data_IF_828636357584
#
_entry.id   IF_828636357584
#
_cell.length_a   1.000
_cell.length_b   1.000
_cell.length_c   1.000
_cell.angle_alpha   90.00
_cell.angle_beta   90.00
_cell.angle_gamma   90.00
#
_symmetry.space_group_name_H-M   'P 1'
#
loop_
_entity.id
_entity.type
_entity.pdbx_description
1 polymer ?
#
# COMPACT_ATOMS: atom_id res chain seq x y z
N UNK A 1 -1.36 -13.28 30.85
CA UNK A 1 -0.64 -14.52 31.56
C UNK A 1 0.85 -14.78 30.85
N UNK A 2 1.85 -15.05 32.08
CA UNK A 2 3.14 -15.46 32.04
C UNK A 2 3.11 -16.65 31.46
N UNK A 3 4.23 -16.40 30.54
CA UNK A 3 5.07 -17.30 29.92
C UNK A 3 6.64 -17.53 29.64
N UNK A 4 6.88 -18.28 30.66
CA UNK A 4 8.60 -18.28 30.39
C UNK A 4 9.17 -18.84 29.07
N UNK A 5 10.39 -18.09 28.77
CA UNK A 5 11.36 -18.29 27.38
C UNK A 5 11.74 -19.82 27.72
N UNK A 6 11.97 -20.56 27.36
CA UNK A 6 13.05 -21.57 26.66
C UNK A 6 12.92 -22.17 25.31
N UNK A 7 14.06 -21.86 24.55
CA UNK A 7 14.88 -22.94 23.63
C UNK A 7 14.11 -23.04 22.36
N UNK A 8 15.47 -22.07 21.31
CA UNK A 8 15.12 -21.70 20.10
C UNK A 8 16.19 -23.07 19.77
N UNK A 9 16.51 -24.43 19.43
CA UNK A 9 17.48 -25.35 19.05
C UNK A 9 17.37 -25.03 17.64
N UNK A 10 18.66 -24.53 17.51
CA UNK A 10 19.43 -24.50 16.16
C UNK A 10 19.84 -25.69 15.40
N UNK A 11 19.47 -25.63 14.02
CA UNK A 11 19.90 -26.35 13.21
C UNK A 11 20.94 -26.51 12.57
N UNK A 12 21.84 -27.34 13.24
CA UNK A 12 23.34 -27.85 13.00
C UNK A 12 23.24 -29.29 11.48
N UNK A 13 24.17 -28.89 11.05
CA UNK A 13 24.43 -29.93 10.15
C UNK A 13 24.77 -30.65 10.69
N UNK A 14 24.29 -32.11 10.05
CA UNK A 14 24.79 -33.88 10.36
C UNK A 14 24.82 -34.02 9.19
N UNK A 15 26.50 -34.26 8.64
CA UNK A 15 26.66 -35.20 7.81
C UNK A 15 25.94 -36.36 7.20
N UNK A 16 25.62 -36.38 6.17
CA UNK A 16 24.85 -37.84 5.57
C UNK A 16 24.66 -37.76 4.01
N UNK A 17 25.20 -39.06 3.21
CA UNK A 17 25.57 -38.56 1.73
C UNK A 17 24.29 -38.31 0.71
N UNK A 18 23.95 -37.21 -0.22
CA UNK A 18 23.07 -37.20 -0.89
C UNK A 18 23.05 -37.99 -1.97
N UNK A 19 22.97 -39.26 -2.15
CA UNK A 19 22.49 -40.16 -3.62
C UNK A 19 21.31 -39.32 -4.17
N UNK A 20 22.02 -38.84 -5.44
CA UNK A 20 20.68 -37.73 -6.35
C UNK A 20 19.50 -38.75 -6.77
N UNK A 21 18.57 -37.90 -6.71
CA UNK A 21 17.57 -38.37 -7.32
C UNK A 21 16.73 -37.24 -8.27
N UNK A 22 16.90 -37.21 -9.68
CA UNK A 22 16.67 -36.35 -10.97
C UNK A 22 14.94 -36.22 -11.02
N UNK A 23 14.70 -35.11 -10.71
CA UNK A 23 12.78 -34.11 -10.92
C UNK A 23 12.83 -33.83 -12.04
N UNK A 24 12.60 -33.78 -12.94
CA UNK A 24 12.37 -32.90 -14.51
C UNK A 24 11.27 -31.60 -13.89
N UNK A 25 12.29 -30.49 -14.47
CA UNK A 25 11.17 -29.27 -13.80
C UNK A 25 9.77 -29.01 -14.76
N UNK A 26 9.05 -29.02 -13.52
CA UNK A 26 8.08 -28.70 -14.17
C UNK A 26 7.95 -26.87 -14.74
N UNK A 27 7.61 -26.57 -15.41
CA UNK A 27 7.60 -25.38 -15.94
C UNK A 27 6.54 -24.80 -15.53
N UNK A 28 6.35 -23.25 -15.53
CA UNK A 28 5.25 -22.47 -15.04
C UNK A 28 5.08 -21.70 -13.48
N UNK A 29 6.23 -21.62 -12.93
CA UNK A 29 6.35 -20.44 -11.97
C UNK A 29 6.85 -19.63 -12.98
N UNK A 30 6.14 -18.26 -13.42
CA UNK A 30 6.33 -17.34 -14.15
C UNK A 30 7.06 -16.80 -12.40
N UNK A 31 8.29 -16.82 -13.11
CA UNK A 31 9.40 -16.33 -11.83
C UNK A 31 9.69 -14.83 -12.22
N UNK A 32 9.46 -13.51 -11.36
CA UNK A 32 9.77 -12.45 -11.44
C UNK A 32 10.55 -11.86 -11.79
N UNK A 33 10.74 -11.38 -13.57
CA UNK A 33 11.47 -10.74 -14.21
C UNK A 33 12.42 -10.24 -14.01
N UNK A 34 13.76 -10.39 -13.63
CA UNK A 34 14.56 -9.27 -13.63
C UNK A 34 14.10 -8.03 -13.65
N UNK A 35 14.05 -7.25 -12.90
CA UNK A 35 14.30 -5.52 -12.60
C UNK A 35 15.42 -5.33 -13.99
N UNK A 36 15.07 -5.07 -14.81
CA UNK A 36 14.98 -4.46 -16.05
C UNK A 36 15.37 -2.99 -15.39
N UNK A 37 16.84 -2.54 -15.11
CA UNK A 37 17.05 -0.62 -14.50
C UNK A 37 16.14 -0.15 -15.44
N UNK A 38 15.19 0.45 -14.62
CA UNK A 38 14.33 1.58 -15.26
C UNK A 38 14.82 2.78 -15.76
N UNK A 39 14.98 3.79 -16.31
CA UNK A 39 15.46 4.94 -17.37
C UNK A 39 15.58 6.01 -16.04
N UNK A 40 16.55 6.28 -15.66
CA UNK A 40 15.88 8.11 -15.38
C UNK A 40 16.77 9.37 -15.96
N UNK A 41 16.24 10.01 -15.74
CA UNK A 41 15.51 11.79 -16.98
C UNK A 41 16.54 12.24 -16.25
N UNK A 42 17.92 12.87 -17.20
CA UNK A 42 18.14 14.25 -16.41
C UNK A 42 17.11 15.45 -16.73
N UNK A 43 17.42 16.66 -16.23
CA UNK A 43 16.62 17.97 -15.99
C UNK A 43 16.14 18.31 -17.44
N UNK A 44 16.90 17.83 -18.88
CA UNK A 44 17.33 18.53 -20.01
C UNK A 44 16.08 17.32 -20.88
N UNK A 45 16.55 15.91 -20.32
CA UNK A 45 15.48 15.11 -20.68
C UNK A 45 14.40 15.73 -21.04
N UNK A 46 13.86 15.59 -19.24
CA UNK A 46 12.47 16.07 -18.57
C UNK A 46 11.85 16.96 -19.59
N UNK A 47 12.64 18.59 -19.80
CA UNK A 47 11.72 19.31 -20.20
C UNK A 47 11.65 19.22 -21.75
N UNK A 48 12.75 18.70 -22.60
CA UNK A 48 12.68 18.11 -23.94
C UNK A 48 11.15 16.88 -24.33
N UNK A 49 11.20 16.13 -23.05
CA UNK A 49 9.74 15.19 -23.35
C UNK A 49 8.62 15.88 -22.90
N UNK A 50 8.43 16.87 -22.17
CA UNK A 50 7.35 17.90 -21.70
C UNK A 50 6.84 18.81 -23.11
N UNK A 51 7.98 19.12 -23.71
CA UNK A 51 8.17 20.46 -24.52
C UNK A 51 7.59 19.45 -26.12
N UNK A 52 7.39 18.08 -26.21
CA UNK A 52 7.72 17.13 -27.46
C UNK A 52 6.44 17.06 -26.65
N UNK A 53 5.48 16.48 -25.90
CA UNK A 53 4.20 15.95 -25.39
C UNK A 53 2.97 17.38 -26.02
N UNK A 54 3.79 18.86 -25.31
CA UNK A 54 2.90 19.51 -25.63
C UNK A 54 2.88 20.52 -26.83
N UNK A 55 3.82 20.19 -27.42
CA UNK A 55 4.04 20.70 -28.37
C UNK A 55 3.46 19.81 -29.75
N UNK A 56 4.39 19.06 -30.30
CA UNK A 56 4.51 18.34 -31.65
C UNK A 56 3.22 17.10 -31.56
N UNK A 57 2.91 17.17 -29.65
CA UNK A 57 1.54 15.59 -29.76
C UNK A 57 0.48 16.11 -29.43
N UNK A 58 -0.06 17.48 -29.23
CA UNK A 58 -1.01 18.10 -28.97
C UNK A 58 -1.90 18.04 -27.47
N UNK A 59 -0.93 17.26 -26.54
CA UNK A 59 -1.38 17.15 -25.04
C UNK A 59 -1.76 18.81 -24.73
N UNK A 60 -2.94 19.06 -24.18
CA UNK A 60 -2.61 20.04 -23.43
C UNK A 60 -2.02 20.38 -21.90
N UNK A 61 -1.57 21.37 -21.36
CA UNK A 61 -0.95 21.16 -20.08
C UNK A 61 -2.07 20.14 -18.75
N UNK A 62 -3.47 20.86 -19.10
CA UNK A 62 -5.14 20.56 -18.19
C UNK A 62 -4.74 18.99 -18.31
N UNK A 63 -4.79 17.90 -19.28
CA UNK A 63 -4.56 16.84 -19.26
C UNK A 63 -3.94 15.83 -18.56
N UNK A 64 -2.62 16.92 -19.18
CA UNK A 64 -1.34 15.84 -18.23
C UNK A 64 -1.14 16.48 -16.79
N UNK A 65 -1.47 17.66 -16.34
CA UNK A 65 -1.84 17.90 -15.03
C UNK A 65 -2.64 16.87 -14.18
N UNK A 66 -3.99 16.64 -15.00
CA UNK A 66 -5.29 15.88 -14.20
C UNK A 66 -4.96 14.27 -14.17
N UNK A 67 -3.92 13.86 -15.45
CA UNK A 67 -3.93 12.77 -15.13
C UNK A 67 -2.06 12.29 -14.01
N UNK A 68 -1.89 13.29 -14.23
CA UNK A 68 -0.65 13.18 -12.75
C UNK A 68 -1.36 13.52 -11.44
N UNK A 69 -2.20 14.61 -11.43
CA UNK A 69 -2.68 14.69 -10.17
C UNK A 69 -3.23 13.42 -9.35
N UNK A 70 -4.35 12.72 -10.78
CA UNK A 70 -5.10 11.33 -10.57
C UNK A 70 -3.95 10.23 -10.40
N UNK A 71 -2.62 10.41 -10.82
CA UNK A 71 -1.84 9.22 -10.40
C UNK A 71 -1.26 9.73 -9.21
N UNK A 72 -1.06 10.57 -8.74
CA UNK A 72 -0.73 11.10 -7.18
C UNK A 72 -1.35 10.56 -6.28
N UNK A 73 -2.92 10.92 -6.41
CA UNK A 73 -3.64 10.55 -5.33
C UNK A 73 -4.11 9.07 -5.38
N UNK A 74 -3.86 8.27 -6.82
CA UNK A 74 -3.79 6.50 -6.57
C UNK A 74 -2.94 6.46 -5.69
N UNK A 75 -2.06 6.47 -6.04
CA UNK A 75 0.01 6.36 -5.39
C UNK A 75 -0.58 6.31 -3.42
N UNK A 76 -1.21 7.69 -3.39
CA UNK A 76 -1.29 7.94 -1.99
C UNK A 76 -2.22 6.79 -1.33
N UNK A 77 -3.62 6.92 -2.17
CA UNK A 77 -4.71 5.69 -1.58
C UNK A 77 -4.25 4.68 -2.07
N UNK A 78 -3.38 4.08 -2.66
CA UNK A 78 -2.67 2.30 -2.35
C UNK A 78 -2.09 2.37 -0.98
N UNK A 79 -1.33 2.84 -1.05
CA UNK A 79 -0.47 2.86 0.78
C UNK A 79 -1.38 3.63 1.98
N UNK A 80 -1.99 4.26 2.02
CA UNK A 80 -2.08 4.97 3.27
C UNK A 80 -3.66 5.26 2.91
N UNK A 81 -4.24 3.79 3.51
CA UNK A 81 -5.65 3.81 3.59
C UNK A 81 -6.28 5.25 4.31
N UNK A 82 -7.74 5.47 3.38
CA UNK A 82 -8.66 6.68 4.01
C UNK A 82 -8.95 6.93 5.77
N UNK A 83 -9.29 5.74 6.15
CA UNK A 83 -9.20 4.98 7.59
C UNK A 83 -8.72 5.28 8.07
N UNK A 84 -7.58 4.99 7.87
CA UNK A 84 -5.66 5.60 9.45
C UNK A 84 -5.28 7.16 8.81
N UNK A 85 -5.03 7.44 7.38
CA UNK A 85 -4.73 8.53 7.14
C UNK A 85 -5.73 9.28 6.64
N UNK A 86 -6.79 10.11 7.49
CA UNK A 86 -7.23 11.06 6.56
C UNK A 86 -7.56 12.66 6.75
N UNK A 87 -6.13 12.93 7.21
CA UNK A 87 -5.98 14.45 6.93
C UNK A 87 -4.72 14.89 6.24
N UNK A 88 -4.93 15.56 5.42
CA UNK A 88 -3.99 15.44 4.64
C UNK A 88 -3.72 17.10 3.91
N UNK A 89 -2.78 17.78 4.23
CA UNK A 89 -2.23 18.97 3.38
C UNK A 89 -1.34 19.07 2.32
N UNK A 90 -2.12 19.49 1.56
CA UNK A 90 -1.32 19.92 0.08
C UNK A 90 -0.76 20.77 0.37
N UNK A 91 1.09 21.34 -0.11
CA UNK A 91 1.65 22.04 -0.52
C UNK A 91 2.02 22.52 -1.54
N UNK A 92 1.37 23.19 -2.28
CA UNK A 92 1.47 23.66 -3.72
C UNK A 92 2.01 24.82 -3.94
N UNK A 93 3.55 24.72 -4.66
CA UNK A 93 3.92 25.78 -5.43
C UNK A 93 3.15 26.53 -6.69
N UNK A 94 3.64 28.00 -7.09
CA UNK A 94 3.21 28.53 -8.00
C UNK A 94 3.15 28.07 -9.60
N UNK A 95 4.03 26.37 -9.89
CA UNK A 95 4.45 25.68 -11.39
C UNK A 95 3.15 24.93 -11.57
N UNK A 96 3.24 24.04 -12.54
CA UNK A 96 3.18 22.87 -12.90
C UNK A 96 3.10 21.90 -11.55
N UNK A 97 4.13 21.71 -10.73
CA UNK A 97 3.86 20.71 -9.55
C UNK A 97 2.85 21.08 -8.64
N UNK A 98 2.67 22.74 -8.76
CA UNK A 98 1.75 22.56 -7.77
C UNK A 98 0.24 22.52 -8.30
N UNK A 99 0.04 23.27 -9.72
CA UNK A 99 -1.25 22.34 -10.26
C UNK A 99 -1.33 20.50 -9.60
N UNK A 100 -0.63 19.85 -10.56
CA UNK A 100 -0.46 18.29 -10.11
C UNK A 100 -1.29 18.34 -8.50
N UNK A 101 -0.31 18.92 -7.59
CA UNK A 101 -0.93 19.08 -6.33
C UNK A 101 -2.14 19.51 -5.96
N UNK A 102 -2.65 20.60 -6.59
CA UNK A 102 -4.25 20.55 -6.53
C UNK A 102 -5.32 20.08 -6.82
N UNK A 103 -4.89 19.06 -8.42
CA UNK A 103 -5.34 18.02 -8.65
C UNK A 103 -5.51 17.07 -7.73
N UNK A 104 -4.18 16.32 -7.07
CA UNK A 104 -3.87 15.64 -6.13
C UNK A 104 -5.19 15.64 -5.11
N UNK A 105 -5.35 17.12 -4.70
CA UNK A 105 -6.09 17.47 -3.54
C UNK A 105 -7.34 16.90 -3.76
N UNK A 106 -7.76 17.38 -5.00
CA UNK A 106 -9.36 16.94 -5.20
C UNK A 106 -9.52 15.55 -5.36
N UNK A 107 -8.59 14.80 -6.33
CA UNK A 107 -9.09 13.31 -6.35
C UNK A 107 -8.70 12.51 -4.85
N UNK A 108 -8.15 13.45 -4.17
CA UNK A 108 -8.09 12.88 -2.80
C UNK A 108 -9.57 13.17 -2.11
N UNK A 109 -9.65 14.20 -2.02
CA UNK A 109 -11.32 14.30 -1.59
C UNK A 109 -12.33 13.49 -2.09
N UNK A 110 -12.18 13.00 -3.53
CA UNK A 110 -13.06 11.95 -3.67
C UNK A 110 -13.18 10.38 -3.41
N UNK A 111 -12.11 10.03 -2.89
CA UNK A 111 -11.18 8.76 -2.32
C UNK A 111 -11.92 9.08 -1.03
N UNK A 112 -12.28 9.96 -0.30
CA UNK A 112 -12.81 9.87 0.68
C UNK A 112 -11.53 10.46 1.83
N UNK A 113 -10.74 11.14 1.71
CA UNK A 113 -9.73 12.27 2.66
C UNK A 113 -10.25 13.33 2.98
N UNK A 114 -9.74 13.92 3.60
CA UNK A 114 -9.95 15.45 4.41
C UNK A 114 -8.95 16.28 3.71
N UNK A 115 -8.54 16.62 2.54
CA UNK A 115 -7.84 17.95 2.14
C UNK A 115 -7.86 19.01 2.82
N UNK A 116 -6.57 19.73 2.84
CA UNK A 116 -6.51 20.92 3.09
C UNK A 116 -5.42 21.78 2.26
N UNK A 117 -5.56 22.90 1.53
CA UNK A 117 -4.92 23.07 0.63
C UNK A 117 -3.35 24.26 1.20
N UNK A 118 -2.43 24.55 1.46
CA UNK A 118 -1.54 25.83 1.20
C UNK A 118 -0.96 25.81 0.09
N UNK A 119 -1.80 27.16 -0.67
CA UNK A 119 -0.87 27.81 -2.26
C UNK A 119 -0.26 29.03 -1.65
N UNK A 120 0.46 29.42 -1.33
CA UNK A 120 0.90 31.03 -1.06
C UNK A 120 0.99 31.85 -2.44
N UNK A 121 1.66 31.10 -3.29
CA UNK A 121 2.18 31.78 -4.53
C UNK A 121 0.68 31.50 -5.43
N UNK A 122 -0.14 32.04 -5.86
CA UNK A 122 -1.29 31.43 -6.78
C UNK A 122 -0.30 32.24 -8.50
N UNK A 123 -0.72 31.41 -9.33
CA UNK A 123 -0.51 31.57 -11.15
C UNK A 123 -1.62 32.32 -11.54
N UNK A 124 -1.43 32.97 -11.40
CA UNK A 124 -2.57 34.18 -12.20
C UNK A 124 -3.12 33.64 -13.71
N UNK A 125 -3.41 32.38 -14.31
CA UNK A 125 -4.24 31.95 -15.17
C UNK A 125 -4.80 31.40 -15.02
N UNK A 126 -5.98 31.29 -16.32
CA UNK A 126 -7.45 30.35 -16.04
C UNK A 126 -6.82 29.14 -15.47
N UNK A 127 -6.03 28.27 -15.94
CA UNK A 127 -5.96 26.77 -15.89
C UNK A 127 -6.62 26.74 -14.17
N UNK A 128 -4.79 27.61 -13.31
CA UNK A 128 -5.32 27.22 -11.55
C UNK A 128 -6.21 28.23 -11.24
N UNK A 129 -6.73 28.95 -11.96
CA UNK A 129 -8.10 29.69 -11.58
C UNK A 129 -9.14 29.11 -11.51
N UNK A 130 -9.27 27.68 -12.78
CA UNK A 130 -10.26 27.19 -12.47
C UNK A 130 -9.97 25.73 -11.53
N UNK A 131 -8.89 25.41 -11.88
CA UNK A 131 -8.61 24.05 -10.10
C UNK A 131 -9.06 24.49 -8.74
N UNK A 132 -8.24 25.65 -7.88
CA UNK A 132 -8.76 26.10 -7.15
C UNK A 132 -10.43 26.60 -6.80
N UNK A 133 -10.83 26.94 -8.01
CA UNK A 133 -12.73 26.65 -7.95
C UNK A 133 -13.28 25.68 -7.82
N UNK A 134 -12.27 24.84 -8.75
CA UNK A 134 -12.92 23.08 -8.47
C UNK A 134 -12.90 22.89 -6.82
N UNK A 135 -11.62 22.74 -6.22
CA UNK A 135 -11.15 22.59 -5.02
C UNK A 135 -12.17 23.24 -3.83
N UNK A 136 -12.41 24.23 -4.33
CA UNK A 136 -13.63 25.25 -3.18
C UNK A 136 -15.00 25.15 -4.12
N UNK A 137 -15.62 24.68 -4.71
CA UNK A 137 -16.88 24.02 -5.14
C UNK A 137 -16.82 22.62 -4.11
N UNK A 138 -16.10 22.02 -3.61
CA UNK A 138 -16.23 20.39 -2.85
C UNK A 138 -16.01 21.33 -1.11
N UNK A 139 -15.75 22.56 -1.35
CA UNK A 139 -15.40 23.01 0.43
C UNK A 139 -13.68 22.69 0.86
N UNK A 140 -13.37 22.14 -0.22
CA UNK A 140 -11.73 22.32 0.61
C UNK A 140 -11.27 23.57 0.85
N UNK A 141 -10.45 23.62 2.04
CA UNK A 141 -10.08 24.84 3.03
C UNK A 141 -8.80 25.12 1.71
N UNK A 142 -8.49 26.65 2.10
CA UNK A 142 -7.34 27.09 1.90
C UNK A 142 -6.67 27.89 3.43
N UNK A 143 -5.63 27.29 3.31
CA UNK A 143 -4.63 27.93 4.51
C UNK A 143 -3.39 29.08 3.81
N UNK A 144 -3.09 30.06 4.29
CA UNK A 144 -2.01 30.81 4.26
C UNK A 144 -0.91 30.27 4.73
N UNK A 145 -0.14 30.23 4.18
CA UNK A 145 1.25 30.01 5.00
C UNK A 145 1.57 30.21 5.95
N UNK A 146 1.07 31.52 6.81
CA UNK A 146 1.37 32.28 7.97
C UNK A 146 0.65 31.63 8.74
N UNK A 147 -1.07 30.87 8.47
CA UNK A 147 -2.05 30.47 9.46
C UNK A 147 -1.26 29.04 9.52
N UNK A 148 -0.85 28.12 8.92
CA UNK A 148 -0.07 26.96 9.15
C UNK A 148 0.60 27.07 10.45
N UNK A 149 0.02 26.11 11.86
CA UNK A 149 0.47 26.15 12.62
C UNK A 149 2.18 25.70 12.73
N UNK A 150 2.66 25.80 13.69
CA UNK A 150 4.09 25.88 13.95
C UNK A 150 4.72 24.23 14.20
N UNK A 151 3.89 23.78 14.69
CA UNK A 151 3.63 22.51 14.71
C UNK A 151 2.70 21.65 14.21
N UNK A 152 2.56 21.03 12.72
CA UNK A 152 1.87 20.52 11.93
C UNK A 152 1.61 19.40 12.19
N UNK A 153 2.26 18.20 12.92
CA UNK A 153 2.46 17.11 13.24
C UNK A 153 1.46 16.38 13.88
N UNK A 154 0.39 17.34 14.63
CA UNK A 154 -0.97 16.97 15.38
C UNK A 154 -1.94 17.04 14.34
N UNK A 155 -1.91 18.15 12.85
CA UNK A 155 -3.28 18.50 12.42
C UNK A 155 -3.16 17.43 11.29
N UNK A 156 -2.29 16.85 10.81
CA UNK A 156 -2.53 16.13 9.72
C UNK A 156 -1.66 15.00 9.58
N UNK A 157 -2.07 13.47 8.91
CA UNK A 157 -1.67 12.73 8.66
C UNK A 157 -0.94 12.44 7.54
N UNK A 158 -1.04 13.37 6.39
CA UNK A 158 -0.23 13.18 4.96
C UNK A 158 0.08 15.00 4.94
N UNK A 159 1.62 15.00 4.64
CA UNK A 159 1.53 16.19 4.11
C UNK A 159 2.27 16.08 2.76
N UNK A 160 1.99 16.59 1.74
CA UNK A 160 1.80 16.46 0.05
C UNK A 160 3.04 17.47 -0.21
N UNK A 161 3.75 17.15 -0.65
CA UNK A 161 5.12 18.63 -1.29
C UNK A 161 4.94 18.55 -2.59
N UNK A 162 4.38 19.58 -2.94
CA UNK A 162 3.73 19.95 -4.28
C UNK A 162 4.67 21.18 -4.52
N UNK A 163 5.53 21.46 -4.36
CA UNK A 163 5.97 23.02 -4.00
C UNK A 163 7.24 23.67 -5.13
N UNK A 164 7.94 22.18 -5.60
CA UNK A 164 8.62 22.49 -7.01
C UNK A 164 8.88 21.24 -7.62
N UNK A 165 8.60 21.51 -8.92
CA UNK A 165 9.02 20.06 -9.40
C UNK A 165 10.00 20.16 -10.58
N UNK A 166 10.78 19.15 -11.44
CA UNK A 166 12.06 19.39 -12.06
C UNK A 166 12.65 20.54 -13.01
N UNK A 167 11.47 21.30 -13.36
CA UNK A 167 11.21 22.70 -14.06
C UNK A 167 12.17 23.90 -12.89
N UNK A 168 11.72 23.84 -11.88
CA UNK A 168 12.56 24.57 -10.99
C UNK A 168 13.92 24.93 -10.70
N UNK A 169 14.53 26.01 -10.73
CA UNK A 169 15.95 26.71 -10.94
C UNK A 169 16.73 27.23 -9.49
N UNK A 170 17.55 27.08 -8.80
CA UNK A 170 18.40 28.42 -7.87
C UNK A 170 17.33 27.45 -6.47
N UNK A 171 17.58 28.95 -5.95
CA UNK A 171 17.29 28.23 -4.16
C UNK A 171 15.92 29.27 -4.25
N UNK A 172 14.91 27.95 -3.28
CA UNK A 172 13.57 28.02 -2.65
C UNK A 172 13.87 30.15 -1.93
N UNK A 173 13.04 30.67 -2.42
CA UNK A 173 12.71 31.98 -1.47
C UNK A 173 11.41 31.96 -0.89
N UNK A 174 11.32 32.73 0.06
CA UNK A 174 10.00 33.60 0.77
C UNK A 174 9.23 32.80 -0.04
N UNK A 175 7.63 32.10 0.54
CA UNK A 175 7.44 31.27 2.00
C UNK A 175 8.04 30.01 1.86
N UNK A 176 8.52 29.58 0.40
CA UNK A 176 8.52 28.06 0.34
C UNK A 176 10.03 27.81 0.99
N UNK A 177 11.18 28.64 1.46
CA UNK A 177 12.10 28.46 2.06
C UNK A 177 11.60 27.47 3.21
N UNK A 178 11.42 28.95 4.32
CA UNK A 178 10.29 28.21 5.43
C UNK A 178 9.55 26.75 5.98
N UNK A 179 8.88 26.80 4.34
CA UNK A 179 7.48 25.91 4.61
C UNK A 179 8.61 24.26 4.32
N UNK A 180 9.81 24.43 3.48
CA UNK A 180 10.84 23.49 3.46
C UNK A 180 11.48 22.98 4.37
N UNK A 181 11.67 23.95 4.94
CA UNK A 181 12.22 23.78 6.63
C UNK A 181 11.64 23.55 7.37
N UNK A 182 9.82 23.47 7.70
CA UNK A 182 9.35 23.04 8.98
C UNK A 182 9.23 21.13 8.18
N UNK A 183 8.91 21.17 7.11
CA UNK A 183 8.61 19.59 6.66
C UNK A 183 10.15 19.08 7.06
N UNK A 184 11.51 19.73 7.27
CA UNK A 184 12.92 18.89 7.35
C UNK A 184 12.72 18.84 9.07
N UNK A 185 12.54 19.86 9.61
CA UNK A 185 12.44 19.80 11.28
C UNK A 185 11.14 18.73 11.79
N UNK A 186 10.24 18.60 11.12
CA UNK A 186 9.57 17.35 11.61
C UNK A 186 10.04 16.23 11.51
N UNK A 187 10.38 15.71 10.18
CA UNK A 187 11.49 14.39 10.11
C UNK A 187 12.45 14.20 11.24
N UNK A 188 13.47 14.94 11.54
CA UNK A 188 14.20 14.98 12.19
C UNK A 188 13.32 14.47 14.29
N UNK A 189 12.60 15.24 13.99
CA UNK A 189 11.85 14.78 15.48
C UNK A 189 10.79 13.14 15.79
N UNK A 190 10.87 12.75 14.44
CA UNK A 190 9.99 11.70 13.72
C UNK A 190 11.11 10.33 14.63
N UNK A 191 12.52 10.62 14.64
CA UNK A 191 13.30 9.27 15.25
C UNK A 191 12.92 8.85 16.81
N UNK A 192 11.98 9.24 17.60
CA UNK A 192 11.62 8.76 18.50
C UNK A 192 10.32 8.44 18.87
N UNK A 193 9.15 8.85 17.75
CA UNK A 193 7.59 8.91 18.27
C UNK A 193 7.31 8.19 16.80
N UNK A 194 6.07 7.68 17.37
CA UNK A 194 5.40 6.71 16.36
C UNK A 194 4.70 7.31 15.31
N UNK A 195 4.01 8.10 15.49
CA UNK A 195 2.38 8.64 15.43
C UNK A 195 2.85 10.01 14.38
N UNK A 196 4.08 10.33 13.10
CA UNK A 196 4.08 11.25 12.66
C UNK A 196 3.62 11.25 11.36
N UNK A 197 3.22 12.72 10.95
CA UNK A 197 2.38 12.36 9.77
C UNK A 197 4.14 12.08 8.39
N UNK A 198 3.26 11.43 7.63
CA UNK A 198 4.09 10.94 6.52
C UNK A 198 3.96 11.94 4.97
N UNK A 199 5.23 12.05 4.41
CA UNK A 199 6.00 12.75 3.86
C UNK A 199 5.79 12.47 2.30
N UNK A 200 4.85 12.81 1.37
CA UNK A 200 4.88 12.21 -0.11
C UNK A 200 5.48 14.00 -0.97
N UNK A 201 6.64 13.61 -1.67
CA UNK A 201 6.90 14.50 -3.09
C UNK A 201 5.92 14.13 -4.53
N UNK A 202 5.44 14.96 -4.96
CA UNK A 202 5.09 15.02 -6.19
C UNK A 202 6.22 15.36 -7.23
N UNK A 203 6.88 14.51 -7.89
CA UNK A 203 8.00 14.36 -8.92
C UNK A 203 8.99 14.37 -7.98
N UNK A 204 10.03 14.99 -7.78
CA UNK A 204 10.80 15.27 -7.27
C UNK A 204 10.63 15.98 -5.42
N UNK A 205 11.44 15.55 -4.97
CA UNK A 205 11.50 16.32 -3.37
C UNK A 205 11.78 17.86 -3.41
N UNK A 206 10.93 18.54 -3.05
CA UNK A 206 11.30 20.02 -3.33
C UNK A 206 12.49 20.37 -2.73
N UNK A 207 13.38 21.40 -3.32
CA UNK A 207 14.79 21.49 -2.73
C UNK A 207 16.05 20.99 -2.60
N UNK A 208 15.69 19.62 -3.34
CA UNK A 208 16.66 18.49 -4.14
C UNK A 208 16.76 19.03 -5.49
N UNK A 209 18.50 18.68 -5.45
CA UNK A 209 19.11 19.00 -7.12
C UNK A 209 18.49 17.88 -8.16
N UNK A 210 17.85 18.31 -9.22
CA UNK A 210 17.00 17.47 -10.02
C UNK A 210 17.66 16.40 -10.38
N UNK A 211 18.92 16.77 -10.47
CA UNK A 211 19.86 15.17 -10.66
C UNK A 211 20.64 14.73 -9.70
N UNK A 212 21.51 15.30 -9.17
CA UNK A 212 22.77 14.94 -7.53
C UNK A 212 21.81 14.63 -6.20
N UNK A 213 20.16 15.20 -6.22
CA UNK A 213 19.38 14.96 -5.22
C UNK A 213 19.93 15.89 -4.04
N UNK A 214 19.59 15.42 -2.77
CA UNK A 214 19.75 16.40 -1.61
C UNK A 214 21.48 15.91 -1.81
N UNK A 215 21.98 16.87 -2.49
CA UNK A 215 23.52 17.47 -2.29
C UNK A 215 24.03 17.69 -0.48
N UNK A 216 23.35 18.76 0.11
CA UNK A 216 23.97 18.64 1.33
C UNK A 216 23.34 17.55 2.80
N UNK A 217 22.42 16.67 2.31
CA UNK A 217 21.97 15.93 2.90
C UNK A 217 20.78 16.24 4.58
N UNK A 218 20.39 17.90 4.49
CA UNK A 218 19.15 18.20 4.95
C UNK A 218 17.98 18.74 3.94
N UNK A 219 17.96 18.29 3.01
CA UNK A 219 16.39 18.21 2.41
C UNK A 219 15.35 17.66 3.15
N UNK A 220 14.55 17.42 2.27
CA UNK A 220 13.62 17.01 2.79
C UNK A 220 13.33 15.37 2.31
N UNK A 221 12.99 14.51 3.01
CA UNK A 221 13.23 12.92 3.05
C UNK A 221 12.04 12.13 3.07
N UNK A 222 11.09 12.39 1.61
CA UNK A 222 10.06 11.89 1.67
C UNK A 222 9.81 10.71 2.27
N UNK A 223 8.56 10.21 2.74
CA UNK A 223 7.80 8.54 2.60
C UNK A 223 7.65 8.15 1.41
N UNK A 224 7.34 9.09 0.98
CA UNK A 224 6.88 8.74 -0.37
C UNK A 224 7.11 9.30 -1.75
N UNK A 225 7.88 8.81 -3.08
CA UNK A 225 7.88 9.51 -3.73
C UNK A 225 7.31 9.15 -5.24
N UNK A 226 6.28 10.24 -5.79
CA UNK A 226 5.65 9.61 -6.67
C UNK A 226 6.27 10.47 -8.09
N UNK A 227 7.41 9.89 -8.79
CA UNK A 227 8.05 10.53 -9.93
C UNK A 227 6.88 10.65 -11.14
N UNK A 228 6.81 11.46 -11.74
CA UNK A 228 6.37 11.81 -12.95
C UNK A 228 6.31 11.25 -14.72
N UNK A 229 5.98 10.84 -15.45
CA UNK A 229 6.24 10.45 -16.67
C UNK A 229 7.51 9.43 -16.67
N UNK A 230 8.56 9.65 -16.19
CA UNK A 230 9.76 8.78 -15.63
C UNK A 230 10.83 9.62 -14.77
N UNK A 231 10.68 8.55 -13.78
CA UNK A 231 11.87 9.17 -12.63
C UNK A 231 12.84 10.14 -12.96
N UNK A 232 13.48 11.14 -12.59
CA UNK A 232 14.35 12.40 -12.10
C UNK A 232 15.77 11.51 -11.97
N UNK A 233 17.05 11.59 -12.47
CA UNK A 233 18.15 11.17 -11.50
C UNK A 233 18.34 11.45 -9.91
N UNK A 234 17.62 13.01 -9.53
CA UNK A 234 17.31 12.46 -8.35
C UNK A 234 17.21 11.39 -7.72
N UNK A 235 16.38 10.67 -8.01
CA UNK A 235 15.40 9.41 -7.69
C UNK A 235 16.34 8.56 -7.15
N UNK A 236 16.76 8.33 -7.68
CA UNK A 236 18.49 7.58 -7.66
C UNK A 236 18.67 7.64 -6.04
N UNK A 237 18.92 8.48 -5.38
CA UNK A 237 18.92 9.11 -3.86
C UNK A 237 18.13 8.97 -3.25
N UNK A 238 16.79 8.47 -3.50
CA UNK A 238 15.72 8.37 -2.93
C UNK A 238 15.67 7.09 -1.79
N UNK A 239 15.32 7.32 -0.72
CA UNK A 239 15.56 6.18 0.55
C UNK A 239 14.27 6.55 1.27
N UNK A 240 13.19 6.45 1.19
CA UNK A 240 11.82 6.41 1.57
C UNK A 240 11.52 4.85 1.14
N UNK A 241 10.44 4.74 2.02
CA UNK A 241 9.71 2.91 1.63
C UNK A 241 8.82 3.04 0.59
N UNK A 242 8.47 4.33 -0.47
CA UNK A 242 7.17 3.94 -1.37
C UNK A 242 8.05 4.94 -2.48
N UNK A 243 8.27 4.29 -3.85
CA UNK A 243 8.80 4.81 -4.91
C UNK A 243 7.85 4.44 -5.95
N UNK A 244 6.86 5.49 -6.37
CA UNK A 244 5.88 4.91 -7.58
C UNK A 244 5.99 5.66 -9.06
N UNK A 245 6.01 5.38 -9.56
CA UNK A 245 6.13 6.09 -11.31
C UNK A 245 4.32 5.94 -11.39
N UNK A 246 4.20 7.46 -11.96
CA UNK A 246 2.61 7.90 -12.36
C UNK A 246 2.52 8.58 -13.99
N UNK A 247 1.82 9.06 -14.35
CA UNK A 247 1.73 9.68 -15.21
C UNK A 247 1.69 9.22 -16.96
N UNK A 248 0.57 7.09 -16.40
CA UNK A 248 0.49 7.01 -17.48
C UNK A 248 -0.15 7.17 -18.68
N UNK A 249 0.46 8.07 -19.88
CA UNK A 249 0.55 8.53 -21.13
C UNK A 249 1.25 8.77 -21.52
N UNK A 250 2.85 8.33 -21.49
CA UNK A 250 3.80 8.21 -22.15
C UNK A 250 3.68 7.66 -23.48
N UNK A 251 3.82 8.10 -24.47
CA UNK A 251 3.64 7.43 -26.03
C UNK A 251 4.70 6.83 -26.51
N UNK A 252 4.44 5.28 -27.76
CA UNK A 252 5.30 4.75 -27.72
C UNK A 252 6.63 5.63 -28.76
N UNK A 253 5.91 6.25 -29.16
CA UNK A 253 7.17 7.59 -29.94
C UNK A 253 8.44 8.10 -29.19
N UNK A 254 7.65 8.60 -27.76
CA UNK A 254 8.87 9.24 -26.58
C UNK A 254 9.62 7.99 -26.12
N UNK A 255 8.85 6.47 -25.81
CA UNK A 255 9.71 5.32 -25.35
C UNK A 255 10.75 5.36 -25.98
N UNK A 256 10.30 5.49 -27.65
CA UNK A 256 11.68 4.48 -28.60
C UNK A 256 12.29 6.15 -28.51
N UNK A 257 12.30 7.14 -29.15
CA UNK A 257 13.36 8.16 -28.75
C UNK A 257 13.93 8.55 -27.87
N UNK A 258 13.48 8.16 -26.69
CA UNK A 258 14.59 8.54 -25.34
C UNK A 258 15.07 7.18 -24.80
N UNK A 259 14.46 6.13 -25.42
CA UNK A 259 14.90 4.91 -25.22
C UNK A 259 14.66 4.35 -23.51
N UNK A 260 13.22 4.55 -22.96
CA UNK A 260 12.73 4.60 -21.88
C UNK A 260 12.42 3.05 -21.11
N UNK A 261 13.18 2.71 -20.19
CA UNK A 261 12.45 1.35 -19.99
C UNK A 261 11.72 1.86 -19.09
N UNK A 262 10.49 1.79 -19.31
CA UNK A 262 9.28 1.79 -17.99
C UNK A 262 8.83 0.50 -17.69
N UNK A 263 8.14 0.61 -16.10
CA UNK A 263 7.69 -0.87 -16.09
C UNK A 263 6.00 -1.09 -16.43
N UNK A 264 5.53 -2.00 -16.78
CA UNK A 264 4.17 -2.28 -17.00
C UNK A 264 3.40 -1.38 -16.17
N UNK A 265 2.30 -0.98 -16.03
CA UNK A 265 1.06 -0.48 -15.42
C UNK A 265 -0.09 -1.75 -15.10
N UNK A 266 0.22 -2.59 -13.94
CA UNK A 266 -1.25 -2.68 -13.89
C UNK A 266 -2.23 -2.36 -14.32
N UNK A 267 -3.26 -3.75 -14.80
CA UNK A 267 -4.82 -3.74 -15.22
C UNK A 267 -5.08 -1.66 -15.76
N UNK A 268 -5.97 -1.52 -15.37
CA UNK A 268 -6.40 0.22 -15.44
C UNK A 268 -5.45 1.39 -14.33
N UNK A 269 -4.47 0.86 -13.26
CA UNK A 269 -4.01 1.43 -12.49
C UNK A 269 -3.04 2.74 -13.53
N UNK A 270 -3.16 4.06 -13.16
CA UNK A 270 -2.57 5.09 -13.56
C UNK A 270 -1.58 5.30 -12.55
N UNK A 271 -0.72 4.22 -11.71
CA UNK A 271 0.65 4.16 -11.04
C UNK A 271 1.03 2.93 -10.91
N UNK A 272 2.28 2.55 -10.46
CA UNK A 272 3.15 1.31 -10.33
C UNK A 272 4.26 1.65 -9.26
N UNK A 273 4.17 1.21 -8.61
CA UNK A 273 5.11 0.91 -7.78
C UNK A 273 6.77 0.64 -8.20
N UNK A 274 7.68 1.00 -7.99
CA UNK A 274 9.24 1.37 -8.73
C UNK A 274 10.09 1.24 -7.48
N UNK A 275 11.61 0.69 -7.44
CA UNK A 275 12.48 0.68 -6.69
C UNK A 275 12.10 -0.73 -5.92
N UNK A 276 13.11 -0.78 -5.08
CA UNK A 276 13.09 -1.98 -3.97
C UNK A 276 11.60 -2.12 -3.59
N UNK A 277 11.29 -3.07 -3.09
CA UNK A 277 9.96 -3.41 -2.36
C UNK A 277 10.46 -2.94 -0.94
N UNK A 278 10.04 -2.53 0.29
CA UNK A 278 10.12 -2.14 1.73
C UNK A 278 10.53 -3.48 2.36
N UNK A 279 11.90 -3.47 2.85
CA UNK A 279 11.69 -4.29 3.80
C UNK A 279 10.95 -4.15 4.79
N UNK A 280 9.83 -4.91 4.42
CA UNK A 280 9.14 -5.72 5.52
C UNK A 280 9.34 -5.87 6.90
N UNK A 281 9.53 -5.13 8.07
CA UNK A 281 9.11 -5.26 9.49
C UNK A 281 7.91 -6.20 10.02
N UNK A 282 8.19 -7.66 9.80
CA UNK A 282 6.85 -8.36 9.80
C UNK A 282 6.76 -8.24 11.87
N UNK A 283 7.53 -7.73 12.45
CA UNK A 283 7.30 -7.11 13.60
C UNK A 283 6.05 -5.48 14.02
N UNK A 284 6.39 -4.83 13.01
CA UNK A 284 5.69 -4.13 12.86
C UNK A 284 3.92 -4.02 11.89
N UNK A 285 3.55 -5.21 11.39
CA UNK A 285 2.56 -5.25 10.63
C UNK A 285 1.88 -5.47 11.94
N UNK A 286 1.80 -5.31 12.93
CA UNK A 286 0.85 -5.73 14.20
C UNK A 286 -0.01 -5.00 14.68
N UNK A 287 -0.93 -5.09 14.08
CA UNK A 287 -2.52 -4.39 14.60
C UNK A 287 -2.66 -3.83 15.70
N UNK A 288 -3.46 -3.33 16.78
CA UNK A 288 -4.05 -3.11 17.30
C UNK A 288 -5.18 -3.24 17.42
N UNK A 289 -5.48 -4.26 18.05
CA UNK A 289 -7.05 -4.64 18.09
C UNK A 289 -7.92 -4.17 19.03
N UNK A 290 -8.51 -3.29 19.05
CA UNK A 290 -9.30 -2.61 19.95
C UNK A 290 -10.81 -3.40 19.91
N UNK A 291 -11.06 -4.63 20.39
CA UNK A 291 -12.36 -5.12 20.48
C UNK A 291 -12.76 -4.90 21.89
N UNK A 292 -14.28 -4.84 21.97
CA UNK A 292 -14.78 -4.75 23.43
C UNK A 292 -14.38 -6.12 23.78
N UNK A 293 -14.49 -5.32 25.46
CA UNK A 293 -14.39 -6.91 26.29
C UNK A 293 -15.57 -7.70 26.06
N UNK A 294 -15.23 -9.25 25.96
CA UNK A 294 -16.06 -10.53 25.41
C UNK A 294 -16.04 -11.45 27.07
N UNK A 295 -17.28 -11.35 27.43
CA UNK A 295 -17.02 -12.35 28.71
C UNK A 295 -17.69 -13.58 28.43
N UNK A 296 -17.37 -14.53 29.19
CA UNK A 296 -17.99 -15.47 29.32
C UNK A 296 -19.41 -15.85 29.46
N UNK A 297 -19.96 -14.88 30.20
CA UNK A 297 -21.48 -14.75 30.28
C UNK A 297 -22.31 -14.04 29.17
N UNK A 298 -21.67 -13.48 28.33
CA UNK A 298 -21.87 -13.50 27.02
C UNK A 298 -21.87 -14.75 25.73
N UNK A 299 -21.69 -15.91 26.01
CA UNK A 299 -21.19 -16.74 25.32
C UNK A 299 -22.63 -18.01 24.88
N UNK A 300 -23.27 -18.16 24.21
CA UNK A 300 -24.12 -19.38 24.17
C UNK A 300 -23.92 -20.58 24.92
N UNK A 301 -24.33 -21.34 25.48
CA UNK A 301 -23.99 -22.16 25.97
C UNK A 301 -23.98 -23.62 25.31
N UNK A 302 -24.91 -23.66 23.98
CA UNK A 302 -24.53 -24.39 22.63
C UNK A 302 -23.52 -23.98 21.69
N UNK A 303 -22.20 -24.30 21.59
CA UNK A 303 -21.03 -23.64 20.75
C UNK A 303 -21.53 -24.06 19.21
N UNK A 304 -22.83 -24.55 19.10
CA UNK A 304 -22.92 -24.73 17.33
C UNK A 304 -24.05 -23.52 17.14
N UNK A 305 -25.27 -23.00 18.27
CA UNK A 305 -25.62 -22.34 17.98
C UNK A 305 -24.86 -20.81 18.11
N UNK A 306 -23.49 -20.80 19.27
CA UNK A 306 -22.87 -19.89 19.15
C UNK A 306 -22.31 -19.36 17.53
N UNK A 307 -21.25 -20.67 17.47
CA UNK A 307 -21.04 -20.24 16.10
C UNK A 307 -22.32 -19.54 14.90
N UNK A 308 -22.69 -20.09 14.80
CA UNK A 308 -24.08 -20.00 13.78
C UNK A 308 -24.22 -18.16 14.23
N UNK A 309 -24.79 -17.92 15.50
CA UNK A 309 -24.67 -15.94 15.71
C UNK A 309 -23.28 -15.29 15.11
N UNK A 310 -21.91 -16.02 15.24
CA UNK A 310 -20.93 -15.52 15.00
C UNK A 310 -20.58 -15.69 13.44
N UNK A 311 -21.20 -16.72 12.73
CA UNK A 311 -21.45 -16.67 11.10
C UNK A 311 -22.07 -15.77 10.51
N UNK A 312 -23.20 -15.79 11.30
CA UNK A 312 -23.83 -14.45 10.45
C UNK A 312 -23.60 -12.92 10.66
N UNK A 313 -23.06 -12.58 12.28
CA UNK A 313 -22.63 -11.70 12.14
C UNK A 313 -21.13 -11.01 10.75
N UNK A 314 -20.39 -12.28 10.45
CA UNK A 314 -19.35 -12.39 9.39
C UNK A 314 -20.64 -12.02 8.21
N UNK A 315 -21.33 -12.61 7.89
CA UNK A 315 -21.90 -12.84 6.65
C UNK A 315 -22.67 -11.34 6.74
N UNK A 316 -23.02 -10.50 7.73
CA UNK A 316 -23.73 -8.86 7.74
C UNK A 316 -22.70 -8.20 7.36
N UNK A 317 -21.15 -8.35 8.23
CA UNK A 317 -20.35 -7.51 8.25
C UNK A 317 -20.06 -7.71 6.40
N UNK A 318 -20.20 -8.51 5.65
CA UNK A 318 -20.14 -8.38 4.33
C UNK A 318 -18.44 -8.84 4.08
N UNK A 319 -17.97 -9.82 5.13
CA UNK A 319 -16.56 -10.19 5.10
C UNK A 319 -16.90 -10.71 3.74
N UNK A 320 -15.34 -11.03 3.17
CA UNK A 320 -14.71 -11.75 1.99
C UNK A 320 -14.69 -13.20 2.59
N UNK A 321 -15.36 -14.13 1.64
CA UNK A 321 -15.49 -15.57 2.10
C UNK A 321 -15.25 -16.13 3.78
N UNK A 322 -16.55 -15.65 4.26
CA UNK A 322 -16.82 -16.31 5.67
C UNK A 322 -16.93 -17.27 5.93
N UNK A 323 -17.03 -18.14 4.90
CA UNK A 323 -17.80 -19.75 4.83
C UNK A 323 -16.14 -20.36 4.81
N UNK A 324 -15.06 -19.61 4.53
CA UNK A 324 -13.44 -20.43 4.33
C UNK A 324 -13.23 -20.80 5.44
N UNK A 325 -12.12 -21.66 5.84
CA UNK A 325 -11.74 -22.14 7.15
C UNK A 325 -10.32 -23.34 6.98
N UNK A 326 -9.65 -22.98 7.59
CA UNK A 326 -8.58 -24.08 7.53
C UNK A 326 -8.86 -25.35 8.11
N UNK A 327 -8.49 -26.36 7.56
CA UNK A 327 -8.79 -27.94 8.24
C UNK A 327 -7.04 -28.30 8.40
N UNK A 328 -7.20 -28.47 9.71
CA UNK A 328 -5.85 -29.08 10.30
C UNK A 328 -5.85 -30.66 10.98
N UNK A 329 -4.96 -31.61 10.35
CA UNK A 329 -5.25 -32.92 10.42
C UNK A 329 -3.83 -33.44 10.63
N UNK A 330 -3.71 -34.32 11.58
CA UNK A 330 -2.04 -35.22 11.43
C UNK A 330 -2.45 -36.42 11.33
N UNK A 331 -1.05 -36.92 10.52
CA UNK A 331 -0.95 -38.32 10.14
C UNK A 331 -0.79 -39.31 10.94
N UNK A 332 -0.82 -40.72 11.40
CA UNK A 332 0.02 -41.29 12.42
C UNK A 332 0.97 -40.67 13.13
N UNK A 333 1.96 -40.49 12.26
CA UNK A 333 3.41 -40.19 13.33
C UNK A 333 3.05 -38.87 13.94
N UNK A 334 1.74 -38.26 13.83
CA UNK A 334 1.53 -37.09 14.52
C UNK A 334 1.72 -35.70 13.91
N UNK A 335 2.00 -35.78 12.34
CA UNK A 335 2.75 -34.48 11.65
C UNK A 335 1.62 -33.48 11.07
N UNK A 336 1.70 -32.77 11.60
CA UNK A 336 0.32 -31.73 11.52
C UNK A 336 0.46 -31.15 9.63
N UNK A 337 -0.56 -30.77 8.91
CA UNK A 337 -0.91 -30.48 7.37
C UNK A 337 -2.38 -29.63 8.13
N UNK A 338 -2.09 -28.26 7.14
CA UNK A 338 -3.41 -27.54 7.23
C UNK A 338 -3.36 -27.10 5.39
N UNK A 339 -4.57 -26.91 5.28
CA UNK A 339 -5.03 -26.20 3.71
C UNK A 339 -6.97 -25.51 4.41
N UNK A 340 -6.73 -24.55 3.35
CA UNK A 340 -8.22 -23.69 3.63
C UNK A 340 -9.03 -24.87 2.68
N UNK A 341 -9.97 -25.04 3.20
CA UNK A 341 -11.46 -25.62 2.61
C UNK A 341 -12.70 -24.85 2.80
N UNK A 342 -13.90 -24.98 2.40
CA UNK A 342 -15.42 -24.08 2.44
C UNK A 342 -16.48 -24.97 3.06
N UNK A 343 -16.61 -24.23 4.15
CA UNK A 343 -17.68 -24.70 4.96
C UNK A 343 -18.91 -24.47 3.87
N UNK A 344 -19.75 -25.99 4.27
CA UNK A 344 -20.93 -26.17 3.36
C UNK A 344 -22.21 -26.42 3.89
N UNK A 345 -22.47 -26.60 5.32
CA UNK A 345 -23.41 -26.43 6.27
C UNK A 345 -23.05 -26.85 7.37
N UNK A 346 -23.77 -26.58 8.63
CA UNK A 346 -23.63 -26.63 10.12
C UNK A 346 -25.11 -27.48 10.72
N UNK A 347 -25.16 -28.61 10.66
CA UNK A 347 -25.58 -29.55 11.06
C UNK A 347 -25.87 -29.79 12.66
N UNK A 348 -26.78 -31.04 12.96
CA UNK A 348 -26.72 -31.24 14.71
C UNK A 348 -25.82 -31.59 15.01
N UNK A 349 -24.60 -32.58 14.07
CA UNK A 349 -23.78 -33.49 14.25
C UNK A 349 -22.59 -32.73 14.17
N UNK A 350 -22.07 -31.52 13.38
CA UNK A 350 -20.96 -30.45 13.11
C UNK A 350 -21.15 -29.83 12.25
N UNK A 351 -19.64 -29.34 11.64
CA UNK A 351 -19.25 -28.78 10.54
C UNK A 351 -18.94 -29.81 9.49
N UNK A 352 -19.65 -29.13 8.19
CA UNK A 352 -20.51 -30.13 6.75
C UNK A 352 -18.94 -29.56 6.06
N UNK A 353 -18.16 -30.09 5.63
CA UNK A 353 -17.28 -29.44 4.56
C UNK A 353 -16.95 -30.97 3.49
N UNK A 354 -16.42 -30.67 2.01
CA UNK A 354 -15.96 -31.86 1.01
C UNK A 354 -14.50 -31.83 1.06
N UNK A 355 -14.31 -33.18 0.61
CA UNK A 355 -12.68 -33.26 0.34
C UNK A 355 -12.90 -34.38 -0.65
N UNK A 356 -12.13 -34.57 -1.79
CA UNK A 356 -11.84 -36.02 -2.34
C UNK A 356 -11.40 -36.99 -1.41
N UNK A 357 -11.84 -38.13 -1.67
CA UNK A 357 -11.64 -39.44 -0.54
C UNK A 357 -10.44 -40.06 -0.82
N UNK A 358 -9.60 -39.66 -2.20
CA UNK A 358 -8.18 -40.14 -1.75
C UNK A 358 -7.24 -38.89 -1.68
N UNK A 359 -8.03 -37.64 -1.39
CA UNK A 359 -6.72 -36.66 -0.92
C UNK A 359 -5.69 -36.93 0.40
N UNK A 360 -4.66 -36.22 0.58
CA UNK A 360 -3.93 -36.24 1.73
C UNK A 360 -4.98 -36.24 3.11
N UNK A 361 -5.82 -35.26 3.36
CA UNK A 361 -6.53 -35.03 4.25
C UNK A 361 -7.68 -36.61 4.55
N UNK A 362 -7.99 -36.89 3.46
CA UNK A 362 -9.26 -37.74 3.97
C UNK A 362 -8.33 -39.10 4.50
N UNK A 363 -6.83 -39.40 4.05
CA UNK A 363 -6.21 -40.62 4.39
C UNK A 363 -5.64 -40.36 6.17
N UNK A 364 -5.53 -39.27 6.09
CA UNK A 364 -4.86 -38.72 7.88
C UNK A 364 -5.55 -38.88 8.39
N UNK A 365 -7.14 -38.70 8.18
CA UNK A 365 -8.24 -38.54 9.26
C UNK A 365 -8.70 -40.03 8.97
N UNK A 366 -8.89 -40.78 8.17
CA UNK A 366 -8.93 -42.50 8.15
C UNK A 366 -7.93 -43.18 9.27
N UNK A 367 -7.17 -42.60 9.43
CA UNK A 367 -5.86 -43.10 10.18
C UNK A 367 -5.53 -42.85 11.80
N UNK A 368 -6.07 -41.21 11.82
CA UNK A 368 -6.37 -40.54 13.04
C UNK A 368 -7.67 -39.50 12.77
N UNK A 369 -8.58 -40.04 13.62
CA UNK A 369 -9.79 -39.45 13.58
C UNK A 369 -9.76 -37.89 13.69
N UNK A 370 -8.88 -37.07 14.40
CA UNK A 370 -8.93 -35.93 15.20
C UNK A 370 -8.71 -35.00 13.89
N UNK A 371 -9.43 -33.84 14.34
CA UNK A 371 -9.29 -32.73 13.49
C UNK A 371 -9.53 -31.30 13.84
N UNK A 372 -8.95 -30.14 13.90
CA UNK A 372 -9.16 -28.56 14.25
C UNK A 372 -9.50 -28.21 13.02
N UNK A 373 -10.52 -27.20 13.23
CA UNK A 373 -11.00 -26.32 12.46
C UNK A 373 -10.76 -24.73 13.02
N UNK A 374 -10.52 -23.91 11.60
CA UNK A 374 -10.38 -22.54 12.17
C UNK A 374 -10.85 -21.73 11.14
N UNK A 375 -11.70 -20.50 11.65
CA UNK A 375 -12.16 -19.67 10.84
C UNK A 375 -11.10 -18.34 11.49
N UNK A 376 -11.32 -17.13 10.88
CA UNK A 376 -10.34 -16.15 10.88
C UNK A 376 -11.38 -14.90 10.02
N UNK A 377 -12.01 -14.40 10.75
CA UNK A 377 -12.66 -12.78 10.75
C UNK A 377 -12.06 -11.75 10.75
N UNK A 378 -11.30 -11.26 10.13
CA UNK A 378 -10.51 -10.44 10.46
C UNK A 378 -11.25 -8.85 10.49
N UNK A 379 -12.54 -8.94 9.68
CA UNK A 379 -13.14 -7.56 9.60
C UNK A 379 -13.90 -7.53 11.07
N UNK A 380 -14.24 -9.06 12.22
CA UNK A 380 -14.71 -8.48 13.22
C UNK A 380 -13.80 -9.22 14.45
N UNK A 381 -12.68 -9.23 13.77
CA UNK A 381 -11.47 -9.38 15.05
C UNK A 381 -11.65 -11.00 15.74
N UNK A 382 -12.11 -11.84 15.32
CA UNK A 382 -12.63 -13.00 15.90
C UNK A 382 -12.29 -14.29 15.21
N UNK A 383 -11.65 -15.09 15.80
CA UNK A 383 -11.08 -16.85 15.62
C UNK A 383 -12.24 -17.50 16.13
N UNK A 384 -12.65 -18.53 15.32
CA UNK A 384 -12.90 -19.90 15.97
C UNK A 384 -12.68 -21.02 15.80
N UNK A 385 -12.49 -21.56 16.73
CA UNK A 385 -11.17 -22.76 16.47
C UNK A 385 -12.17 -24.19 17.42
N UNK A 386 -13.10 -24.98 16.03
CA UNK A 386 -13.86 -26.02 16.69
C UNK A 386 -12.37 -27.23 16.45
N UNK A 387 -12.99 -28.32 17.79
CA UNK A 387 -12.32 -29.64 18.07
C UNK A 387 -12.78 -30.28 17.92
N UNK A 388 -13.01 -31.93 16.86
CA UNK A 388 -13.48 -32.55 16.59
C UNK A 388 -12.80 -34.47 16.46
N UNK A 389 -12.81 -35.08 16.41
CA UNK A 389 -13.20 -36.70 16.22
C UNK A 389 -14.11 -36.79 15.22
N UNK A 390 -13.86 -36.80 13.91
CA UNK A 390 -14.33 -37.24 12.80
C UNK A 390 -14.81 -38.67 12.68
N UNK A 391 -15.81 -39.12 12.16
CA UNK A 391 -15.74 -40.39 11.35
C UNK A 391 -16.29 -40.46 9.90
N UNK A 392 -15.58 -41.03 8.75
CA UNK A 392 -15.45 -40.60 7.10
C UNK A 392 -16.76 -41.45 7.40
N UNK A 393 -18.07 -40.83 7.22
CA UNK A 393 -19.28 -41.54 6.67
C UNK A 393 -19.34 -41.72 5.50
N UNK A 394 -19.03 -42.93 4.65
CA UNK A 394 -18.80 -42.82 3.56
C UNK A 394 -20.25 -42.81 2.83
N UNK A 395 -20.44 -41.90 1.98
CA UNK A 395 -21.68 -41.49 1.55
C UNK A 395 -21.17 -41.43 0.15
N UNK A 396 -21.61 -42.24 -0.81
CA UNK A 396 -21.27 -42.46 -2.52
C UNK A 396 -21.89 -41.27 -3.29
N UNK A 397 -21.68 -39.95 -3.55
CA UNK A 397 -22.16 -39.33 -4.68
C UNK A 397 -22.50 -40.08 -5.79
N UNK A 398 -23.93 -39.70 -5.64
CA UNK A 398 -25.10 -40.86 -6.84
C UNK A 398 -24.24 -40.55 -8.03
#
# INVERSE_FOLDING_TARGET
GLYSRSGFRRWCSGSGEVRGMASRPVSSVESLESSDSITYLSQREAAEIDETLMGPLGFSVDQLMELAGLSVATAIAEVYRSSEYNRVLAICGPGNNGGDGLVAARHLYHFGYKPVVCYPKRTPKPLYDGLVTQLESLSVPFLLAEDLPMDISNDFDILVDAMFGFSFHGTPRPPFDDLIQRLVSLQKRDRMRQESPVVISIDIPSGWHVEEGDINGDGIKPNMLVSLTAPKLCAKRFCGPHHFLGGRFVPPSIVEKFNLKLPPYPSTSMCVRIGKPPQVDISALRENYISPEFHEDQVDADPLAQFKKWFADAVAACLKEPNAMALSTADKSGKPSSRIVLLKGVDKDGFVWYTNYESQKAREISENPRASLLFYWDGLNRQVTPFFSLYCHVSSPP
#
